data_IF_183862560533
#
_entry.id   IF_183862560533
#
_cell.length_a   1.000
_cell.length_b   1.000
_cell.length_c   1.000
_cell.angle_alpha   90.00
_cell.angle_beta   90.00
_cell.angle_gamma   90.00
#
_symmetry.space_group_name_H-M   'P 1'
#
loop_
_entity.id
_entity.type
_entity.pdbx_description
1 polymer ?
#
# COMPACT_ATOMS: atom_id res chain seq x y z
N UNK A 1 -21.34 -2.27 54.06
CA UNK A 1 -20.24 -1.55 53.04
C UNK A 1 -18.62 -1.50 53.18
N UNK A 2 -17.86 -2.50 54.33
CA UNK A 2 -16.41 -2.52 54.48
C UNK A 2 -15.71 -3.28 53.13
N UNK A 3 -16.53 -4.51 53.58
CA UNK A 3 -16.24 -5.79 52.27
C UNK A 3 -16.25 -5.38 50.58
N UNK A 4 -17.17 -5.05 50.12
CA UNK A 4 -17.40 -4.25 49.32
C UNK A 4 -16.50 -3.53 48.50
N UNK A 5 -15.96 -2.35 49.30
CA UNK A 5 -14.67 -1.88 48.98
C UNK A 5 -13.45 -2.41 49.12
N UNK A 6 -13.31 -3.01 49.84
CA UNK A 6 -11.96 -4.09 49.86
C UNK A 6 -12.25 -5.11 48.18
N UNK A 7 -13.36 -5.58 47.91
CA UNK A 7 -13.54 -6.41 46.73
C UNK A 7 -13.02 -5.29 45.55
N UNK A 8 -13.94 -4.45 45.39
CA UNK A 8 -13.14 -3.13 44.64
C UNK A 8 -12.14 -2.83 44.58
N UNK A 9 -11.61 -2.30 45.47
CA UNK A 9 -10.01 -2.37 45.64
C UNK A 9 -8.88 -3.65 44.82
N UNK A 10 -9.39 -4.96 45.06
CA UNK A 10 -8.62 -5.84 44.78
C UNK A 10 -8.83 -6.12 43.65
N UNK A 11 -10.14 -6.56 42.51
CA UNK A 11 -10.67 -6.16 41.42
C UNK A 11 -9.98 -5.19 40.58
N UNK A 12 -9.54 -4.04 40.88
CA UNK A 12 -9.04 -2.91 40.57
C UNK A 12 -7.34 -3.04 40.34
N UNK A 13 -6.69 -3.59 41.33
CA UNK A 13 -5.54 -3.98 41.43
C UNK A 13 -4.91 -5.15 40.46
N UNK A 14 -6.19 -6.17 40.07
CA UNK A 14 -5.92 -7.15 39.12
C UNK A 14 -6.60 -6.32 37.83
N UNK A 15 -7.33 -5.87 37.07
CA UNK A 15 -7.83 -5.67 36.14
C UNK A 15 -6.67 -4.55 35.32
N UNK A 16 -6.53 -3.77 36.32
CA UNK A 16 -5.82 -2.28 35.72
C UNK A 16 -4.33 -2.89 34.94
N UNK A 17 -3.45 -3.84 35.51
CA UNK A 17 -2.21 -4.53 35.13
C UNK A 17 -2.73 -5.55 34.30
N UNK A 18 -3.80 -6.43 34.18
CA UNK A 18 -4.30 -6.84 32.76
C UNK A 18 -4.92 -6.02 32.14
N UNK A 19 -5.63 -4.62 31.62
CA UNK A 19 -5.88 -3.72 31.01
C UNK A 19 -4.43 -3.13 30.32
N UNK A 20 -3.06 -2.89 31.38
CA UNK A 20 -2.87 -2.76 30.64
C UNK A 20 -1.40 -3.38 29.75
N UNK A 21 -1.74 -4.78 30.40
CA UNK A 21 -0.80 -5.60 29.73
C UNK A 21 -1.50 -6.02 28.09
N UNK A 22 -3.08 -6.21 28.53
CA UNK A 22 -3.49 -6.17 26.97
C UNK A 22 -3.38 -5.12 26.23
N UNK A 23 -2.82 -3.43 26.56
CA UNK A 23 -2.80 -2.41 25.70
C UNK A 23 -1.49 -2.10 25.55
N UNK A 24 -0.67 -2.98 26.18
CA UNK A 24 0.75 -3.25 26.11
C UNK A 24 1.17 -3.97 24.84
N UNK A 25 0.74 -5.10 24.97
CA UNK A 25 0.37 -6.22 24.07
C UNK A 25 -0.24 -6.44 22.70
N UNK A 26 -1.11 -5.73 22.98
CA UNK A 26 -2.13 -5.97 21.89
C UNK A 26 -2.51 -4.21 20.91
N UNK A 27 -1.71 -3.23 22.00
CA UNK A 27 -1.46 -2.12 21.26
C UNK A 27 -0.46 -1.91 20.55
N UNK A 28 -0.46 -1.92 19.22
CA UNK A 28 0.00 -1.45 17.94
C UNK A 28 1.37 -1.71 17.95
N UNK A 29 2.13 -2.63 18.88
CA UNK A 29 4.10 -2.63 18.97
C UNK A 29 4.15 -4.24 17.92
N UNK A 30 3.51 -4.94 18.40
CA UNK A 30 4.56 -6.31 18.00
C UNK A 30 3.24 -7.16 17.43
N UNK A 31 2.48 -7.69 18.70
CA UNK A 31 1.69 -8.82 17.97
C UNK A 31 0.33 -9.04 17.18
N UNK A 32 0.32 -7.45 17.11
CA UNK A 32 -0.97 -7.27 15.98
C UNK A 32 -1.04 -8.10 14.47
N UNK A 33 -1.41 -8.90 14.00
CA UNK A 33 -1.27 -9.68 12.93
C UNK A 33 -1.04 -8.37 11.40
N UNK A 34 -0.50 -8.84 10.88
CA UNK A 34 -0.46 -8.08 9.40
C UNK A 34 -2.10 -8.08 9.20
N UNK A 35 -3.10 -8.69 9.00
CA UNK A 35 -4.13 -8.79 8.61
C UNK A 35 -5.35 -8.30 9.80
N UNK A 36 -4.83 -7.38 10.43
CA UNK A 36 -5.57 -6.17 11.54
C UNK A 36 -4.88 -4.53 11.29
N UNK A 37 -3.87 -4.72 10.42
CA UNK A 37 -3.30 -3.77 9.69
C UNK A 37 -4.13 -2.72 8.79
N UNK A 38 -4.77 -1.69 8.68
CA UNK A 38 -5.65 -0.95 7.63
C UNK A 38 -4.86 -0.66 6.36
N UNK A 39 -3.65 -0.54 6.38
CA UNK A 39 -2.51 -0.06 5.18
C UNK A 39 -1.86 -1.35 4.33
N UNK A 40 -2.11 -2.44 5.09
CA UNK A 40 -1.74 -3.85 4.93
C UNK A 40 -2.95 -4.49 3.94
N UNK A 41 -4.17 -4.08 4.85
CA UNK A 41 -5.37 -4.32 3.45
C UNK A 41 -5.57 -3.92 1.90
N UNK A 42 -5.52 -1.88 2.60
CA UNK A 42 -5.27 -1.41 0.98
C UNK A 42 -3.91 -1.63 0.31
N UNK A 43 -2.59 -2.31 1.05
CA UNK A 43 -2.05 -2.66 -0.11
C UNK A 43 -2.24 -4.14 -0.52
N UNK A 44 -3.28 -4.68 -0.07
CA UNK A 44 -3.47 -5.99 -0.80
C UNK A 44 -3.82 -5.77 -2.12
N UNK A 45 -5.41 -4.69 -1.68
CA UNK A 45 -6.24 -4.15 -2.57
C UNK A 45 -5.87 -3.84 -3.51
N UNK A 46 -4.52 -2.72 -3.43
CA UNK A 46 -4.10 -2.50 -4.81
C UNK A 46 -3.11 -3.05 -5.36
N UNK A 47 -2.38 -4.73 -4.51
CA UNK A 47 -1.74 -5.48 -5.36
C UNK A 47 -2.73 -6.81 -6.12
N UNK A 48 -4.20 -6.77 -6.24
CA UNK A 48 -5.39 -7.05 -6.96
C UNK A 48 -4.99 -6.77 -8.53
N UNK A 49 -4.48 -5.26 -8.31
CA UNK A 49 -4.53 -4.15 -9.28
C UNK A 49 -3.66 -4.75 -10.45
N UNK A 50 -2.46 -5.19 -9.82
CA UNK A 50 -1.77 -5.66 -10.81
C UNK A 50 -1.97 -6.33 -12.27
N UNK A 51 -1.43 -5.50 -13.03
CA UNK A 51 -2.44 -6.20 -14.52
C UNK A 51 -2.48 -7.34 -14.83
N UNK A 52 -1.02 -8.37 -14.20
CA UNK A 52 -1.30 -9.81 -14.53
C UNK A 52 -2.20 -10.34 -13.62
N UNK A 53 -2.41 -10.05 -12.23
CA UNK A 53 -3.16 -10.42 -11.10
C UNK A 53 -4.94 -9.96 -11.46
N UNK A 54 -4.86 -8.90 -12.15
CA UNK A 54 -6.22 -8.08 -12.48
C UNK A 54 -6.76 -8.89 -13.57
N UNK A 55 -6.04 -9.48 -15.11
CA UNK A 55 -6.32 -10.32 -15.65
C UNK A 55 -6.23 -11.65 -15.40
N UNK A 56 -5.95 -12.21 -14.75
CA UNK A 56 -5.73 -13.60 -14.70
C UNK A 56 -7.41 -13.73 -13.56
N UNK A 57 -7.51 -12.66 -12.74
CA UNK A 57 -8.96 -12.46 -12.33
C UNK A 57 -10.24 -12.61 -13.19
N UNK A 58 -10.12 -12.40 -14.72
CA UNK A 58 -11.01 -12.06 -15.42
C UNK A 58 -11.09 -10.90 -15.64
N UNK A 59 -10.26 -9.70 -15.06
CA UNK A 59 -10.42 -8.00 -15.15
C UNK A 59 -9.88 -7.72 -16.82
N UNK A 60 -10.85 -6.33 -17.19
CA UNK A 60 -10.27 -6.32 -18.59
C UNK A 60 -9.19 -4.82 -18.54
N UNK A 61 -8.46 -4.82 -19.34
CA UNK A 61 -7.54 -3.40 -19.42
C UNK A 61 -8.28 -3.09 -20.06
N UNK A 62 -9.10 -1.95 -19.45
CA UNK A 62 -9.88 -0.77 -20.29
C UNK A 62 -10.12 0.39 -19.26
N UNK A 63 -10.89 1.52 -19.70
CA UNK A 63 -10.90 2.78 -18.89
C UNK A 63 -11.38 2.54 -17.32
N UNK A 64 -11.96 1.52 -17.01
CA UNK A 64 -12.51 1.09 -15.65
C UNK A 64 -11.08 0.83 -15.31
N UNK A 65 -10.57 0.18 -15.50
CA UNK A 65 -9.64 -0.20 -14.93
C UNK A 65 -8.63 0.65 -14.52
N UNK A 66 -8.13 1.59 -15.63
CA UNK A 66 -7.50 2.89 -15.53
C UNK A 66 -7.46 3.74 -14.55
N UNK A 67 -9.22 4.13 -14.23
CA UNK A 67 -9.74 4.54 -13.15
C UNK A 67 -10.24 4.46 -11.55
N UNK A 68 -9.69 3.08 -11.74
CA UNK A 68 -9.50 2.10 -10.38
C UNK A 68 -8.11 2.44 -10.14
N UNK A 69 -7.17 2.47 -10.93
CA UNK A 69 -5.65 2.89 -10.95
C UNK A 69 -5.97 4.41 -10.05
N UNK A 70 -5.87 5.04 -10.80
CA UNK A 70 -6.27 6.69 -10.63
C UNK A 70 -7.29 6.90 -9.05
N UNK A 71 -7.91 6.33 -8.83
CA UNK A 71 -8.96 6.73 -7.59
C UNK A 71 -7.93 6.53 -6.27
N UNK A 72 -6.85 5.85 -6.58
CA UNK A 72 -5.62 6.09 -5.30
C UNK A 72 -4.96 7.10 -5.29
N UNK A 73 -5.44 8.25 -6.75
CA UNK A 73 -4.60 9.13 -6.86
C UNK A 73 -5.57 10.74 -6.44
N UNK A 74 -6.64 9.70 -6.12
CA UNK A 74 -7.81 11.47 -6.08
C UNK A 74 -8.33 11.72 -6.97
N UNK A 75 -8.32 11.23 -8.03
CA UNK A 75 -8.14 11.39 -9.73
C UNK A 75 -9.05 9.91 -10.98
N UNK A 76 -9.23 10.36 -11.54
CA UNK A 76 -10.08 9.64 -12.81
C UNK A 76 -9.04 10.37 -14.33
N UNK A 77 -8.99 8.83 -15.16
CA UNK A 77 -8.81 9.24 -16.64
C UNK A 77 -8.79 10.78 -17.06
N UNK A 78 -10.22 11.15 -17.13
CA UNK A 78 -10.49 12.59 -17.77
C UNK A 78 -9.65 14.00 -16.85
N UNK A 79 -9.40 13.91 -15.80
CA UNK A 79 -9.20 15.02 -15.12
C UNK A 79 -7.33 14.69 -15.77
N UNK A 80 -6.82 13.41 -16.25
CA UNK A 80 -4.96 13.26 -16.54
C UNK A 80 -5.31 13.47 -17.97
N UNK A 81 -6.40 13.44 -18.66
CA UNK A 81 -6.38 14.13 -20.18
C UNK A 81 -6.56 15.70 -20.18
N UNK A 82 -7.10 15.90 -19.15
CA UNK A 82 -7.60 17.15 -19.28
C UNK A 82 -6.07 18.31 -18.48
N UNK A 83 -5.25 17.77 -18.50
CA UNK A 83 -4.07 18.18 -17.54
C UNK A 83 -3.94 18.74 -16.12
N UNK A 84 -5.19 18.18 -15.62
CA UNK A 84 -5.55 18.94 -14.64
C UNK A 84 -4.65 18.12 -13.17
N UNK A 85 -4.02 16.58 -13.54
CA UNK A 85 -3.67 15.85 -12.59
C UNK A 85 -2.42 15.04 -13.07
N UNK A 86 -1.59 14.72 -12.16
CA UNK A 86 -0.47 13.73 -12.96
C UNK A 86 0.96 15.02 -13.01
N UNK A 87 2.23 14.67 -12.75
CA UNK A 87 3.09 15.28 -13.10
C UNK A 87 4.08 14.76 -14.23
N UNK A 88 3.73 15.63 -15.37
CA UNK A 88 4.06 15.33 -16.48
C UNK A 88 5.84 15.91 -17.06
N UNK A 89 6.81 14.98 -15.70
CA UNK A 89 8.27 14.54 -16.12
C UNK A 89 8.30 14.37 -17.64
N UNK A 90 8.68 15.87 -18.08
CA UNK A 90 9.25 15.26 -19.70
C UNK A 90 10.85 15.80 -19.40
N UNK A 91 11.62 15.02 -18.66
CA UNK A 91 12.74 15.16 -18.58
C UNK A 91 13.43 13.80 -18.72
N UNK A 92 13.88 14.18 -20.37
CA UNK A 92 15.23 14.15 -20.92
C UNK A 92 15.82 12.49 -20.84
N UNK A 93 14.37 11.38 -20.89
CA UNK A 93 15.17 9.80 -21.21
C UNK A 93 14.94 9.60 -22.42
N UNK A 94 16.47 9.01 -23.09
CA UNK A 94 16.93 9.05 -24.17
C UNK A 94 15.67 7.66 -24.94
N UNK A 95 14.73 7.31 -24.41
CA UNK A 95 13.86 6.26 -24.50
C UNK A 95 12.69 7.23 -25.17
N UNK A 96 12.42 7.40 -25.95
CA UNK A 96 11.21 7.36 -27.03
C UNK A 96 11.07 9.03 -27.60
N UNK A 97 11.68 9.36 -28.30
CA UNK A 97 10.98 10.32 -29.26
C UNK A 97 9.95 10.39 -29.86
N UNK A 98 9.17 9.22 -29.59
CA UNK A 98 7.78 9.37 -30.40
C UNK A 98 6.75 10.80 -29.89
N UNK A 99 6.61 11.59 -30.94
CA UNK A 99 6.01 12.65 -31.30
C UNK A 99 4.64 12.80 -30.37
N UNK A 100 4.36 11.64 -29.76
CA UNK A 100 2.44 11.52 -29.36
C UNK A 100 2.25 10.81 -28.24
N UNK A 101 3.50 10.66 -27.33
CA UNK A 101 3.62 9.46 -26.37
C UNK A 101 3.71 10.63 -25.33
N UNK A 102 2.70 10.82 -24.53
CA UNK A 102 2.52 11.69 -23.09
C UNK A 102 2.79 10.37 -21.91
N UNK A 103 3.67 10.74 -21.04
CA UNK A 103 3.97 9.94 -19.53
C UNK A 103 3.37 10.57 -18.67
N UNK A 104 2.60 10.23 -17.51
CA UNK A 104 2.19 10.59 -16.84
C UNK A 104 2.73 10.04 -15.20
N UNK A 105 3.45 10.20 -14.65
CA UNK A 105 3.25 10.15 -13.30
C UNK A 105 3.08 10.71 -12.03
N UNK A 106 2.32 9.53 -11.25
CA UNK A 106 2.12 9.55 -9.65
C UNK A 106 2.96 8.66 -8.77
N UNK A 107 2.85 9.63 -7.94
CA UNK A 107 3.94 9.46 -6.37
C UNK A 107 2.58 8.99 -5.36
N UNK A 108 2.60 8.36 -4.09
CA UNK A 108 1.61 8.35 -3.34
C UNK A 108 3.00 7.68 -2.19
N UNK A 109 2.37 8.51 -0.75
CA UNK A 109 3.04 8.22 0.13
C UNK A 109 1.68 7.81 1.28
N UNK A 110 1.35 6.96 1.88
CA UNK A 110 0.22 6.84 3.00
C UNK A 110 0.61 6.12 3.76
N UNK A 111 -0.21 6.81 5.39
CA UNK A 111 0.00 5.64 6.24
C UNK A 111 1.50 6.00 7.31
N UNK A 112 1.79 7.33 6.92
CA UNK A 112 3.51 7.60 7.90
C UNK A 112 4.49 6.92 6.61
N UNK A 113 3.99 6.50 5.24
CA UNK A 113 4.97 6.48 4.57
C UNK A 113 5.36 4.49 4.69
N UNK A 114 3.78 3.86 5.46
CA UNK A 114 4.03 2.29 5.73
C UNK A 114 4.00 1.85 4.17
N UNK A 115 2.85 2.55 3.38
CA UNK A 115 2.59 1.95 2.29
C UNK A 115 2.77 3.22 0.90
N UNK A 116 3.82 3.06 0.09
CA UNK A 116 4.03 3.85 -0.81
C UNK A 116 3.40 3.39 -2.35
N UNK A 117 3.43 4.00 -3.44
CA UNK A 117 2.75 3.91 -4.37
C UNK A 117 2.96 4.27 -5.21
N UNK A 118 2.96 3.74 -6.84
CA UNK A 118 4.11 4.37 -8.04
C UNK A 118 2.84 4.13 -8.97
N UNK A 119 2.41 5.34 -10.04
CA UNK A 119 1.48 4.62 -11.30
C UNK A 119 2.50 5.18 -12.40
N UNK A 120 2.89 5.08 -13.31
CA UNK A 120 2.82 5.61 -14.11
C UNK A 120 2.12 5.07 -16.03
N UNK A 121 1.45 6.09 -17.05
CA UNK A 121 0.94 6.18 -17.52
C UNK A 121 1.40 6.60 -18.92
N UNK A 122 1.44 5.74 -19.56
CA UNK A 122 2.09 6.47 -21.24
C UNK A 122 0.55 6.34 -21.79
N UNK A 123 0.38 6.97 -22.40
CA UNK A 123 -0.86 7.95 -23.27
C UNK A 123 -0.61 7.96 -24.56
N UNK A 124 -1.00 8.02 -25.53
CA UNK A 124 -0.93 8.01 -27.07
C UNK A 124 -1.84 8.99 -27.52
N UNK A 125 -2.04 9.83 -28.00
CA UNK A 125 -2.34 10.90 -28.50
C UNK A 125 -2.69 10.71 -29.58
N UNK A 126 -3.47 10.40 -30.38
CA UNK A 126 -3.77 9.89 -32.36
C UNK A 126 -4.12 11.45 -33.20
N UNK A 127 -3.29 12.34 -33.23
CA UNK A 127 -3.20 13.77 -34.21
C UNK A 127 -4.33 13.08 -35.14
N UNK A 128 -4.93 12.20 -35.69
CA UNK A 128 -5.97 12.35 -36.62
C UNK A 128 -7.27 12.19 -36.44
N UNK A 129 -7.79 11.29 -35.31
CA UNK A 129 -8.68 10.75 -34.92
C UNK A 129 -9.73 11.42 -33.56
N UNK A 130 -8.50 12.04 -33.02
CA UNK A 130 -8.80 12.49 -31.78
C UNK A 130 -8.88 11.41 -30.48
N UNK A 131 -8.94 10.22 -30.88
CA UNK A 131 -9.32 9.08 -29.67
C UNK A 131 -8.08 9.15 -28.93
N UNK A 132 -7.91 9.00 -27.82
CA UNK A 132 -6.90 8.55 -27.07
C UNK A 132 -7.50 7.28 -26.24
N UNK A 133 -6.63 6.47 -26.51
CA UNK A 133 -6.39 5.16 -26.46
C UNK A 133 -5.28 5.35 -25.02
N UNK A 134 -5.23 4.66 -24.00
CA UNK A 134 -4.27 4.17 -22.48
C UNK A 134 -3.43 3.05 -23.13
N UNK A 135 -2.48 3.41 -23.55
CA UNK A 135 -1.04 2.52 -24.09
C UNK A 135 -1.39 1.49 -22.80
N UNK A 136 -1.03 -0.14 -23.79
CA UNK A 136 -0.91 -1.25 -22.85
C UNK A 136 -0.36 -1.41 -21.94
N UNK A 137 0.68 -0.52 -21.63
CA UNK A 137 2.15 -0.37 -21.01
C UNK A 137 1.51 0.37 -19.61
N UNK A 138 0.87 0.01 -18.92
CA UNK A 138 0.66 0.63 -17.15
C UNK A 138 2.12 -0.15 -16.16
N UNK A 139 2.90 0.95 -15.99
CA UNK A 139 3.46 0.66 -14.49
C UNK A 139 2.99 1.35 -13.47
N UNK A 140 2.58 -0.02 -12.81
CA UNK A 140 2.04 0.00 -11.34
C UNK A 140 2.86 -1.00 -10.23
N UNK A 141 3.15 0.00 -9.32
CA UNK A 141 4.13 0.05 -8.25
C UNK A 141 3.96 -0.38 -6.68
N UNK A 142 3.41 -1.06 -6.00
CA UNK A 142 3.11 -0.55 -4.31
C UNK A 142 3.84 -1.28 -3.48
N UNK A 143 4.47 -0.90 -2.46
CA UNK A 143 5.26 -1.60 -1.41
C UNK A 143 4.58 -0.95 -0.26
N UNK A 144 4.91 -2.06 0.80
CA UNK A 144 4.31 -1.61 2.24
C UNK A 144 5.21 -2.42 3.54
N UNK A 145 5.27 -1.16 4.00
CA UNK A 145 6.50 -1.51 5.13
C UNK A 145 5.68 -2.01 6.29
N UNK A 146 6.41 -3.13 7.14
CA UNK A 146 5.59 -3.35 8.00
C UNK A 146 6.04 -2.92 9.39
N UNK A 147 7.63 -2.39 9.23
CA UNK A 147 8.17 -1.29 10.39
C UNK A 147 8.02 -1.74 11.47
N UNK A 148 8.13 -3.32 11.77
CA UNK A 148 8.33 -3.81 13.15
C UNK A 148 9.60 -4.28 13.31
N UNK A 149 9.75 -4.16 15.08
CA UNK A 149 11.34 -4.77 15.29
C UNK A 149 10.96 -6.22 15.11
N UNK A 150 11.84 -7.38 15.31
CA UNK A 150 11.90 -8.63 15.09
C UNK A 150 13.05 -9.04 16.17
N UNK A 151 12.85 -10.42 16.78
CA UNK A 151 12.84 -11.46 17.52
C UNK A 151 14.50 -12.14 16.96
N UNK A 152 15.87 -11.43 17.51
CA UNK A 152 16.61 -12.01 16.60
C UNK A 152 17.45 -13.05 18.22
N UNK A 153 18.35 -13.24 17.84
CA UNK A 153 19.46 -14.09 18.93
C UNK A 153 20.76 -13.62 18.72
N UNK A 154 20.94 -13.23 20.09
CA UNK A 154 22.03 -12.50 20.36
C UNK A 154 23.14 -13.54 20.85
N UNK A 155 22.83 -14.39 21.35
CA UNK A 155 23.85 -15.22 21.91
C UNK A 155 23.08 -16.29 22.15
N UNK A 156 23.30 -17.39 22.39
CA UNK A 156 22.80 -19.06 22.44
C UNK A 156 21.77 -19.01 23.45
N UNK A 157 21.55 -17.92 25.08
CA UNK A 157 21.12 -18.25 25.62
C UNK A 157 20.44 -16.39 26.20
N UNK A 158 20.26 -15.72 24.33
CA UNK A 158 19.86 -14.17 25.03
C UNK A 158 19.39 -13.91 23.93
N UNK A 159 18.10 -12.97 23.27
CA UNK A 159 17.42 -12.37 22.74
C UNK A 159 17.44 -11.36 22.52
N UNK A 160 17.11 -10.65 21.17
CA UNK A 160 17.40 -8.67 21.22
C UNK A 160 16.29 -8.39 20.23
N UNK A 161 15.77 -7.41 20.17
CA UNK A 161 14.89 -6.63 19.45
C UNK A 161 15.42 -5.94 18.16
N UNK A 162 15.85 -6.30 16.98
CA UNK A 162 16.40 -5.56 15.97
C UNK A 162 15.42 -4.31 15.19
N UNK A 163 15.51 -3.58 14.69
CA UNK A 163 14.31 -3.17 13.82
C UNK A 163 15.02 -3.19 12.65
N UNK A 164 14.08 -4.34 11.61
CA UNK A 164 14.44 -4.54 10.37
C UNK A 164 13.33 -3.76 9.54
N UNK A 165 13.93 -2.79 8.79
CA UNK A 165 12.87 -2.59 7.27
C UNK A 165 12.72 -3.39 6.09
N UNK A 166 11.74 -3.87 6.88
CA UNK A 166 11.30 -5.19 5.67
C UNK A 166 9.76 -4.32 4.77
N UNK A 167 9.95 -4.80 3.50
CA UNK A 167 8.47 -4.12 2.83
C UNK A 167 8.13 -5.50 1.72
N UNK A 168 6.96 -5.66 1.66
CA UNK A 168 6.28 -6.17 0.71
C UNK A 168 5.59 -5.41 -0.56
N UNK A 169 5.55 -6.34 -1.50
CA UNK A 169 5.87 -5.96 -3.02
C UNK A 169 4.27 -7.05 -3.81
N UNK A 170 4.68 -6.65 -4.96
CA UNK A 170 3.50 -7.70 -5.64
C UNK A 170 4.01 -9.15 -5.62
N UNK A 171 5.63 -9.33 -5.15
CA UNK A 171 6.22 -10.49 -5.73
C UNK A 171 5.93 -11.17 -4.23
N UNK A 172 5.93 -10.78 -3.20
CA UNK A 172 5.22 -11.45 -2.18
C UNK A 172 3.77 -11.51 -2.27
N UNK A 173 2.89 -10.54 -2.27
CA UNK A 173 0.94 -11.10 -2.75
C UNK A 173 1.29 -12.16 -3.34
N UNK A 174 1.79 -12.34 -4.93
CA UNK A 174 1.59 -13.53 -5.87
C UNK A 174 2.01 -14.76 -4.78
N UNK A 175 2.68 -14.86 -3.73
CA UNK A 175 3.02 -16.45 -3.02
C UNK A 175 2.12 -16.57 -2.20
N UNK A 176 1.16 -15.47 -1.45
CA UNK A 176 0.81 -15.30 -0.64
C UNK A 176 -0.76 -16.43 -1.18
N UNK A 177 -0.69 -16.19 -2.87
CA UNK A 177 -2.59 -16.28 -3.49
C UNK A 177 -2.29 -17.72 -4.05
N UNK A 178 -1.24 -18.59 -4.02
CA UNK A 178 -0.51 -19.83 -4.40
C UNK A 178 -0.93 -20.63 -3.19
#
# INVERSE_FOLDING_TARGET
>A
MIRLKKILKISSFILLPLIIIWSMIFGWGWFVPYSLQPSYHEFKEMCKLEPKIYQSNGGKIDKEYYNKLLAYFNTNFEEVLQGNKGMANVSNSQYIQRENIELYSFNEDRDKGRLSFSLGLDIEKNKTTNEILPLKKVFFYVEWYNRRKYLTTKSVASYELEWRENYENFAYFKKEIK
#
